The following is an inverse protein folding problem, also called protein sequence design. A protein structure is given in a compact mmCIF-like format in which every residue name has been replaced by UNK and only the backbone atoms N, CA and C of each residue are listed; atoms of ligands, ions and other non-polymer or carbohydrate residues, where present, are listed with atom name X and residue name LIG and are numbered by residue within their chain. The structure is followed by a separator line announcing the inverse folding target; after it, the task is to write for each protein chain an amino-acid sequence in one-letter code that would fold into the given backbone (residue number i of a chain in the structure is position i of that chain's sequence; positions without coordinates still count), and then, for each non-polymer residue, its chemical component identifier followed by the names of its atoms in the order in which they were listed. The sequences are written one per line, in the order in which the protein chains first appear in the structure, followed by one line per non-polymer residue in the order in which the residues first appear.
data_IF_635147857307
#
_entry.id   IF_635147857307
#
_cell.length_a   1.000
_cell.length_b   1.000
_cell.length_c   1.000
_cell.angle_alpha   90.00
_cell.angle_beta   90.00
_cell.angle_gamma   90.00
#
_symmetry.space_group_name_H-M   'P 1'
#
loop_
_entity.id
_entity.type
_entity.pdbx_description
1 polymer ?
#
# COMPACT_ATOMS: atom_id res chain seq x y z
N UNK A 1 13.56 -6.15 -11.57
CA UNK A 1 13.50 -4.66 -11.22
C UNK A 1 14.27 -4.39 -9.88
N UNK A 2 13.98 -3.68 -9.11
CA UNK A 2 14.68 -2.73 -7.98
C UNK A 2 13.41 -2.05 -7.28
N UNK A 3 12.94 -2.47 -6.20
CA UNK A 3 11.80 -1.66 -5.67
C UNK A 3 12.38 -0.86 -4.55
N UNK A 4 11.88 0.09 -4.60
CA UNK A 4 11.73 1.40 -3.55
C UNK A 4 10.46 1.78 -2.61
N UNK A 5 10.49 1.34 -1.67
CA UNK A 5 9.12 1.41 -0.85
C UNK A 5 9.29 2.42 -0.06
N UNK A 6 7.97 3.64 -0.10
CA UNK A 6 7.62 4.40 0.95
C UNK A 6 6.90 3.90 1.77
N UNK A 7 7.08 3.79 2.70
CA UNK A 7 5.86 4.07 3.71
C UNK A 7 5.77 5.06 4.58
N UNK A 8 4.55 5.50 4.71
CA UNK A 8 3.93 6.48 5.65
C UNK A 8 2.94 6.05 6.44
N UNK A 9 4.16 6.63 7.86
CA UNK A 9 3.51 6.04 9.18
C UNK A 9 3.87 6.66 10.11
N UNK A 10 2.91 7.62 11.20
CA UNK A 10 3.40 7.40 12.49
C UNK A 10 1.47 7.64 12.74
N UNK A 11 1.08 6.55 14.15
CA UNK A 11 0.26 6.81 14.87
C UNK A 11 0.11 8.23 15.60
N UNK A 12 0.01 9.16 15.24
CA UNK A 12 -0.92 10.38 16.38
C UNK A 12 -0.07 10.63 17.81
N UNK A 13 1.21 11.56 17.67
CA UNK A 13 1.83 11.48 18.65
C UNK A 13 0.49 12.91 19.97
N UNK A 14 -0.61 13.22 19.50
CA UNK A 14 -1.76 13.73 20.68
C UNK A 14 -2.98 13.73 20.03
N UNK A 15 -3.47 12.58 20.87
CA UNK A 15 -4.92 12.47 20.94
C UNK A 15 -5.27 10.81 20.50
N UNK A 16 -5.55 10.20 22.15
CA UNK A 16 -6.29 8.33 21.70
C UNK A 16 -5.96 7.29 21.20
N UNK A 17 -4.91 7.88 20.30
CA UNK A 17 -4.71 6.66 19.14
C UNK A 17 -3.57 6.19 19.44
N UNK A 18 -2.71 7.33 20.58
CA UNK A 18 -1.15 6.40 21.10
C UNK A 18 -1.08 6.94 22.60
N UNK A 19 -1.98 5.70 23.53
CA UNK A 19 -1.45 6.24 24.50
C UNK A 19 0.08 5.26 24.83
N UNK A 20 0.52 4.62 24.16
CA UNK A 20 1.74 3.69 24.56
C UNK A 20 2.95 4.05 23.72
N UNK A 21 3.01 5.11 23.05
CA UNK A 21 4.53 5.47 22.50
C UNK A 21 5.22 4.33 21.23
N UNK A 22 3.87 3.66 20.65
CA UNK A 22 4.79 2.48 19.83
C UNK A 22 5.26 2.81 18.28
N UNK A 23 4.84 4.39 17.96
CA UNK A 23 5.89 4.67 16.80
C UNK A 23 7.08 4.00 16.51
N UNK A 24 8.26 3.90 17.30
CA UNK A 24 9.69 3.72 17.08
C UNK A 24 9.38 1.87 17.05
N UNK A 25 8.59 1.25 17.50
CA UNK A 25 8.12 -0.50 17.59
C UNK A 25 7.84 -0.87 16.65
N UNK A 26 6.84 0.35 15.41
CA UNK A 26 5.73 -0.19 14.62
C UNK A 26 6.96 -0.05 12.93
N UNK A 27 7.55 1.21 13.69
CA UNK A 27 9.35 1.43 12.29
C UNK A 27 9.76 0.09 12.26
N UNK A 28 10.62 -0.39 13.27
CA UNK A 28 11.30 -2.11 13.32
C UNK A 28 10.54 -2.75 13.35
N UNK A 29 9.24 -3.04 13.03
CA UNK A 29 8.49 -4.07 12.96
C UNK A 29 8.52 -4.47 11.07
N UNK A 30 8.07 -3.22 11.02
CA UNK A 30 8.28 -2.78 9.46
C UNK A 30 9.38 -3.44 8.87
N UNK A 31 11.04 -2.44 9.05
CA UNK A 31 11.88 -3.07 8.72
C UNK A 31 12.05 -3.92 8.43
N UNK A 32 11.94 -4.84 9.75
CA UNK A 32 11.89 -6.60 9.47
C UNK A 32 10.90 -7.38 8.84
N UNK A 33 9.52 -7.13 8.09
CA UNK A 33 8.82 -6.95 7.26
C UNK A 33 9.43 -7.09 5.67
N UNK A 34 10.12 -5.71 5.60
CA UNK A 34 10.35 -5.58 4.60
C UNK A 34 12.16 -6.49 4.19
N UNK A 35 12.77 -6.56 5.15
CA UNK A 35 13.59 -7.93 5.23
C UNK A 35 13.11 -8.96 4.99
N UNK A 36 11.90 -9.59 5.16
CA UNK A 36 11.06 -10.85 4.65
C UNK A 36 10.50 -10.52 3.06
N UNK A 37 10.37 -9.34 2.86
CA UNK A 37 9.80 -8.96 1.10
C UNK A 37 11.96 -8.90 0.54
N UNK A 38 12.65 -8.88 0.87
CA UNK A 38 14.21 -8.94 0.06
C UNK A 38 13.74 -7.64 -0.10
N UNK A 39 13.22 -6.11 0.78
CA UNK A 39 13.56 -5.02 0.72
C UNK A 39 14.96 -4.70 1.40
N UNK A 40 15.68 -3.88 0.15
CA UNK A 40 16.73 -3.17 0.53
C UNK A 40 16.38 -2.08 1.48
N UNK A 41 16.80 -1.90 3.04
CA UNK A 41 16.47 -0.91 4.28
C UNK A 41 16.80 0.61 3.45
N UNK A 42 17.77 0.55 3.01
CA UNK A 42 18.34 1.85 2.60
C UNK A 42 17.24 2.28 1.45
N UNK A 43 16.27 1.54 1.08
CA UNK A 43 15.10 1.87 0.06
C UNK A 43 14.11 1.85 0.68
N UNK A 44 13.89 1.85 1.53
CA UNK A 44 12.56 1.86 2.63
C UNK A 44 12.10 3.15 3.25
N UNK A 45 11.93 4.59 3.19
CA UNK A 45 11.34 5.74 3.31
C UNK A 45 9.96 5.57 4.86
N UNK A 46 10.39 5.94 6.05
CA UNK A 46 9.57 5.33 6.76
C UNK A 46 8.66 7.64 7.21
N UNK A 47 8.38 8.11 6.59
CA UNK A 47 7.44 9.22 6.72
C UNK A 47 7.01 9.66 8.41
N UNK A 48 7.22 10.14 8.73
CA UNK A 48 6.75 10.70 10.22
C UNK A 48 6.98 12.50 9.50
N UNK A 49 5.27 12.85 9.75
CA UNK A 49 5.16 14.33 9.30
C UNK A 49 3.51 14.67 10.28
N UNK A 50 3.77 15.68 10.44
CA UNK A 50 2.45 15.95 11.96
C UNK A 50 1.14 16.12 10.95
N UNK A 51 1.19 16.33 9.42
CA UNK A 51 0.05 16.55 8.91
C UNK A 51 -0.37 15.39 8.42
N UNK A 52 0.50 14.05 8.50
CA UNK A 52 0.15 12.89 7.71
C UNK A 52 0.06 11.83 8.51
N UNK A 53 -0.66 11.68 9.98
CA UNK A 53 -0.60 11.07 10.97
C UNK A 53 -1.84 9.99 10.53
N UNK A 54 -1.56 8.93 11.34
CA UNK A 54 -2.60 7.89 10.64
C UNK A 54 -3.70 8.03 11.73
N UNK A 55 -5.03 7.65 11.19
CA UNK A 55 -6.23 7.21 11.72
C UNK A 55 -7.68 7.91 11.01
N UNK A 56 -8.83 7.54 11.15
CA UNK A 56 -9.92 7.71 10.63
C UNK A 56 -10.30 9.40 10.15
N UNK A 57 -9.77 10.10 11.20
CA UNK A 57 -10.37 11.43 11.81
C UNK A 57 -9.38 13.07 11.03
N UNK A 58 -8.32 12.36 10.50
CA UNK A 58 -7.78 13.23 9.59
C UNK A 58 -7.51 13.31 7.88
N UNK A 59 -7.80 14.13 7.00
CA UNK A 59 -7.70 14.18 5.82
C UNK A 59 -6.03 14.28 5.69
N UNK A 60 -5.48 14.12 5.10
CA UNK A 60 -4.28 14.47 4.44
C UNK A 60 -3.84 14.83 3.43
N UNK A 61 -3.14 16.16 3.51
CA UNK A 61 -3.00 17.25 2.43
C UNK A 61 -2.40 16.47 1.30
N UNK A 62 -3.36 16.61 0.39
CA UNK A 62 -3.16 15.90 -1.25
C UNK A 62 -1.64 16.79 -1.58
N UNK A 63 -2.04 18.18 -1.73
CA UNK A 63 -0.67 19.13 -2.14
C UNK A 63 0.64 18.76 -1.15
N UNK A 64 0.73 18.76 -0.17
CA UNK A 64 1.86 17.93 0.44
C UNK A 64 2.29 16.55 -0.12
N UNK A 65 1.48 15.74 -0.22
CA UNK A 65 1.55 14.26 -0.85
C UNK A 65 1.81 14.43 -1.89
N UNK A 66 2.10 15.22 -2.99
CA UNK A 66 2.08 15.08 -4.04
C UNK A 66 3.57 16.00 -4.06
N UNK A 67 3.55 17.05 -3.45
CA UNK A 67 5.12 17.71 -3.39
C UNK A 67 6.12 16.23 -2.67
N UNK A 68 6.05 15.75 -1.73
CA UNK A 68 6.72 14.68 -1.16
C UNK A 68 6.48 13.40 -2.15
N UNK A 69 5.87 13.25 -2.77
CA UNK A 69 5.68 12.01 -4.16
C UNK A 69 7.19 12.54 -5.14
N UNK A 70 6.85 13.69 -5.75
CA UNK A 70 7.68 14.70 -6.24
C UNK A 70 8.73 14.11 -6.37
N UNK A 71 9.51 14.44 -4.68
CA UNK A 71 10.85 14.85 -4.36
C UNK A 71 11.26 13.06 -4.20
N UNK A 72 11.09 12.13 -3.76
CA UNK A 72 10.90 10.97 -3.55
C UNK A 72 11.08 10.43 -5.23
N UNK A 73 10.07 10.61 -5.83
CA UNK A 73 10.66 10.22 -7.36
C UNK A 73 11.55 10.20 -8.24
N UNK A 74 12.04 11.75 -8.13
CA UNK A 74 13.22 12.46 -8.71
C UNK A 74 14.34 12.18 -8.13
N UNK A 75 14.44 12.35 -6.61
CA UNK A 75 15.80 12.02 -6.03
C UNK A 75 15.96 10.22 -5.86
N UNK A 76 14.98 9.35 -6.29
CA UNK A 76 15.55 8.20 -6.53
C UNK A 76 15.09 7.51 -7.90
N UNK A 77 14.80 8.43 -8.83
CA UNK A 77 15.15 8.04 -9.89
C UNK A 77 13.90 6.73 -10.53
N UNK A 78 12.58 7.11 -9.85
CA UNK A 78 11.01 6.33 -9.75
C UNK A 78 10.54 6.31 -10.94
N UNK A 79 10.51 5.13 -11.69
CA UNK A 79 9.89 4.81 -13.39
C UNK A 79 8.41 4.13 -12.95
N UNK A 80 8.12 3.46 -11.87
CA UNK A 80 7.04 3.33 -11.35
C UNK A 80 6.28 3.45 -9.99
N UNK A 81 5.16 3.80 -10.07
CA UNK A 81 4.66 3.80 -8.54
C UNK A 81 3.64 3.10 -8.15
N UNK A 82 3.11 2.62 -7.49
CA UNK A 82 2.39 1.59 -7.22
C UNK A 82 1.35 2.02 -5.54
N UNK A 83 0.60 2.35 -5.90
CA UNK A 83 -0.54 2.76 -4.51
C UNK A 83 -1.92 1.84 -4.27
N UNK A 84 -2.82 2.60 -3.58
CA UNK A 84 -4.01 2.21 -3.49
C UNK A 84 -4.96 2.95 -4.34
N UNK A 85 -6.15 2.84 -4.41
CA UNK A 85 -6.93 3.02 -5.02
C UNK A 85 -7.93 3.91 -4.11
N UNK A 86 -8.92 5.00 -4.48
CA UNK A 86 -9.45 5.51 -3.51
C UNK A 86 -10.63 4.98 -2.65
N UNK A 87 -10.66 4.07 -2.77
CA UNK A 87 -11.56 3.18 -1.34
C UNK A 87 -10.41 2.08 -0.68
N UNK A 88 -9.38 2.05 -1.16
CA UNK A 88 -8.12 1.79 0.21
C UNK A 88 -8.45 0.73 0.64
N UNK A 89 -8.77 -0.32 -0.17
CA UNK A 89 -8.88 -2.04 0.33
C UNK A 89 -9.56 -1.58 1.37
N UNK A 90 -10.22 -1.07 2.27
CA UNK A 90 -10.72 -1.52 3.84
C UNK A 90 -12.33 -0.43 3.60
N UNK A 91 -12.09 0.76 2.96
CA UNK A 91 -12.51 2.32 3.04
C UNK A 91 -11.27 3.05 3.81
N UNK A 92 -10.44 2.91 3.74
CA UNK A 92 -9.04 3.43 4.89
C UNK A 92 -8.79 4.92 4.20
N UNK A 93 -9.29 6.27 5.01
CA UNK A 93 -8.63 7.41 4.20
C UNK A 93 -7.98 7.89 3.75
N UNK A 94 -6.78 7.32 4.51
CA UNK A 94 -5.28 7.52 4.46
C UNK A 94 -4.73 6.57 3.36
N UNK A 95 -5.37 5.85 2.78
CA UNK A 95 -5.00 4.84 1.26
C UNK A 95 -5.46 5.57 0.53
N UNK A 96 -6.89 6.18 0.90
CA UNK A 96 -7.21 7.04 -0.35
C UNK A 96 -6.66 8.51 -0.54
N UNK A 97 -6.15 9.18 0.29
CA UNK A 97 -5.68 10.49 0.45
C UNK A 97 -4.00 10.03 -0.36
N UNK A 98 -3.68 8.96 -0.04
CA UNK A 98 -2.17 8.59 -0.66
C UNK A 98 -2.56 8.18 -2.51
N UNK A 99 -3.09 7.83 -2.37
CA UNK A 99 -4.32 7.80 -3.91
C UNK A 99 -4.30 9.28 -4.54
N UNK A 100 -4.95 10.24 -3.98
CA UNK A 100 -5.44 11.27 -4.58
C UNK A 100 -3.78 12.17 -4.67
N UNK A 101 -2.99 12.00 -3.61
CA UNK A 101 -1.77 12.37 -4.06
C UNK A 101 -0.46 12.10 -4.88
N UNK A 102 -0.79 10.80 -5.07
CA UNK A 102 -0.23 10.20 -6.52
C UNK A 102 -0.98 10.55 -8.03
N UNK A 103 -2.76 10.57 -8.23
CA UNK A 103 -3.26 11.50 -8.99
C UNK A 103 -2.48 12.83 -9.00
N UNK A 104 -2.28 13.43 -7.92
CA UNK A 104 -2.73 15.12 -8.21
C UNK A 104 -0.91 15.41 -8.84
N UNK A 105 0.34 14.65 -8.15
CA UNK A 105 1.37 14.60 -9.22
C UNK A 105 1.59 14.17 -10.21
N UNK A 106 0.74 13.46 -11.02
CA UNK A 106 1.16 12.88 -12.16
C UNK A 106 -0.09 14.41 -13.29
N UNK A 107 -0.93 14.77 -12.38
CA UNK A 107 -1.17 15.99 -13.53
C UNK A 107 -0.68 16.85 -13.17
N UNK A 108 -0.28 17.63 -11.89
CA UNK A 108 0.60 18.80 -11.98
C UNK A 108 1.88 19.03 -12.84
N UNK A 109 2.59 17.80 -12.00
CA UNK A 109 4.57 17.60 -12.44
C UNK A 109 4.10 16.94 -14.15
N UNK A 110 3.11 16.53 -14.74
CA UNK A 110 3.35 15.71 -16.09
C UNK A 110 4.25 14.82 -15.97
N UNK A 111 4.64 14.12 -15.49
CA UNK A 111 6.01 13.07 -15.27
C UNK A 111 6.06 12.12 -16.63
N UNK A 112 6.33 12.49 -17.76
CA UNK A 112 5.84 11.96 -19.08
C UNK A 112 6.43 10.07 -18.91
N UNK A 113 7.48 9.85 -18.19
CA UNK A 113 8.07 8.32 -18.26
C UNK A 113 7.52 7.68 -17.14
N UNK A 114 7.09 8.47 -16.50
CA UNK A 114 5.85 8.03 -15.38
C UNK A 114 5.01 6.81 -15.17
N UNK A 115 4.86 5.50 -14.77
CA UNK A 115 3.56 4.78 -14.81
C UNK A 115 3.04 4.67 -13.20
N UNK A 116 1.78 5.02 -13.10
CA UNK A 116 1.35 5.06 -12.08
C UNK A 116 0.34 3.59 -12.14
N UNK A 117 0.34 2.70 -10.63
CA UNK A 117 -0.51 1.61 -10.47
C UNK A 117 -1.65 1.83 -9.20
N UNK A 118 -2.88 1.68 -9.15
CA UNK A 118 -3.58 1.31 -8.12
C UNK A 118 -4.08 0.25 -7.99
N UNK A 119 -3.83 -0.66 -6.58
CA UNK A 119 -4.42 -1.82 -5.99
C UNK A 119 -5.71 -1.56 -6.12
N UNK A 120 -6.50 -2.63 -7.11
CA UNK A 120 -8.06 -2.00 -7.19
C UNK A 120 -8.94 -2.47 -5.88
N UNK A 121 -9.69 -1.87 -5.08
CA UNK A 121 -10.54 -2.63 -3.89
C UNK A 121 -11.61 -3.60 -4.17
N UNK A 122 -11.71 -4.94 -4.05
CA UNK A 122 -12.52 -5.86 -4.29
C UNK A 122 -13.26 -5.88 -2.88
N UNK A 123 -14.75 -6.28 -3.34
CA UNK A 123 -15.80 -6.63 -2.35
C UNK A 123 -15.63 -7.26 -1.63
N UNK A 124 -16.20 -7.22 -0.23
CA UNK A 124 -16.49 -8.01 0.71
C UNK A 124 -16.49 -10.03 1.05
N UNK A 125 -17.14 -9.79 -0.26
CA UNK A 125 -17.16 -11.43 -0.63
C UNK A 125 -15.99 -11.90 -1.22
N UNK A 126 -15.55 -11.27 -2.73
CA UNK A 126 -14.54 -11.52 -3.23
C UNK A 126 -13.39 -11.49 -2.11
N UNK A 127 -13.09 -10.47 -1.44
CA UNK A 127 -12.17 -10.28 -0.32
C UNK A 127 -11.63 -11.99 0.50
N UNK A 128 -12.76 -12.62 1.11
CA UNK A 128 -12.33 -13.94 1.27
C UNK A 128 -12.69 -14.99 1.18
N UNK A 129 -12.99 -14.88 -0.19
CA UNK A 129 -12.72 -16.17 -1.07
C UNK A 129 -11.41 -16.74 -1.09
N UNK A 130 -10.26 -16.19 -0.80
CA UNK A 130 -9.10 -17.00 -0.99
C UNK A 130 -8.12 -16.86 -2.61
N UNK A 131 -8.22 -18.36 -2.48
CA UNK A 131 -7.41 -18.68 -3.77
C UNK A 131 -8.60 -18.86 -5.05
N UNK A 132 -9.60 -18.63 -4.98
CA UNK A 132 -10.81 -19.06 -5.70
C UNK A 132 -10.60 -17.50 -6.55
N UNK A 133 -10.47 -16.32 -5.92
CA UNK A 133 -10.23 -15.04 -6.53
C UNK A 133 -9.08 -15.20 -7.42
N UNK A 134 -7.90 -16.05 -7.88
CA UNK A 134 -7.53 -16.03 -8.89
C UNK A 134 -8.40 -16.15 -10.27
N UNK A 135 -9.46 -17.19 -10.52
CA UNK A 135 -9.93 -17.34 -11.42
C UNK A 135 -11.18 -16.39 -11.67
N UNK A 136 -11.54 -15.43 -10.55
CA UNK A 136 -12.12 -14.10 -11.08
C UNK A 136 -11.63 -13.12 -11.22
N UNK A 137 -10.21 -12.63 -10.70
CA UNK A 137 -9.59 -11.21 -11.38
C UNK A 137 -9.01 -11.94 -12.60
N UNK A 138 -8.60 -13.16 -12.84
CA UNK A 138 -8.33 -13.31 -13.93
C UNK A 138 -9.25 -13.04 -15.39
N UNK A 139 -10.62 -13.23 -14.98
CA UNK A 139 -11.37 -13.62 -16.17
C UNK A 139 -12.17 -11.62 -15.96
N UNK A 140 -11.12 -11.05 -15.08
CA UNK A 140 -12.13 -9.52 -14.68
C UNK A 140 -10.52 -8.44 -15.82
N UNK A 141 -9.81 -9.03 -16.05
CA UNK A 141 -8.62 -8.44 -16.34
C UNK A 141 -8.73 -9.00 -18.00
N UNK A 142 -8.85 -9.87 -17.96
CA UNK A 142 -9.78 -10.54 -20.17
C UNK A 142 -10.53 -9.54 -20.17
N UNK A 143 -11.41 -8.99 -19.68
CA UNK A 143 -13.05 -8.21 -20.12
C UNK A 143 -11.74 -6.54 -20.19
N UNK A 144 -10.97 -6.44 -19.94
CA UNK A 144 -10.84 -5.12 -19.85
C UNK A 144 -9.45 -4.99 -20.97
N UNK A 145 -9.21 -3.72 -21.80
CA UNK A 145 -8.38 -3.19 -22.44
C UNK A 145 -6.70 -3.69 -21.75
N UNK A 146 -5.96 -4.69 -22.94
CA UNK A 146 -4.58 -4.79 -22.90
C UNK A 146 -3.64 -3.53 -22.24
N UNK A 147 -3.04 -3.86 -21.09
CA UNK A 147 -2.14 -2.52 -20.49
C UNK A 147 -3.05 -1.83 -19.60
N UNK A 148 -4.31 -1.93 -19.17
CA UNK A 148 -4.94 -1.14 -18.16
C UNK A 148 -5.47 -2.16 -16.48
N UNK A 149 -5.09 -3.38 -16.80
CA UNK A 149 -5.25 -3.88 -15.98
C UNK A 149 -4.32 -4.79 -16.03
N UNK A 150 -3.05 -5.20 -14.62
CA UNK A 150 -2.78 -6.20 -14.25
C UNK A 150 -2.91 -7.40 -13.39
N UNK A 151 -3.11 -8.45 -13.55
CA UNK A 151 -3.40 -9.98 -12.27
C UNK A 151 -2.04 -10.22 -12.01
N UNK A 152 -1.48 -9.61 -10.50
CA UNK A 152 -0.57 -10.05 -9.62
C UNK A 152 -0.32 -11.16 -9.01
N UNK A 153 -0.13 -12.47 -9.38
CA UNK A 153 0.03 -13.74 -8.56
C UNK A 153 0.71 -13.86 -7.52
N UNK A 154 0.62 -14.24 -5.90
CA UNK A 154 1.90 -14.45 -5.33
C UNK A 154 1.90 -15.58 -5.27
N UNK A 155 2.93 -15.77 -5.97
CA UNK A 155 3.96 -17.09 -5.63
C UNK A 155 4.11 -17.89 -3.98
N UNK A 156 3.99 -16.98 -3.43
CA UNK A 156 4.95 -16.95 -2.28
C UNK A 156 3.81 -16.46 -1.19
N UNK A 157 2.19 -16.90 -0.94
CA UNK A 157 1.24 -16.93 -0.29
C UNK A 157 2.34 -16.94 1.17
N UNK A 158 2.88 -18.14 1.98
CA UNK A 158 3.41 -17.70 3.28
C UNK A 158 4.81 -16.78 3.56
N UNK A 159 5.39 -15.93 2.62
CA UNK A 159 6.00 -14.85 2.75
C UNK A 159 5.28 -13.88 3.45
N UNK A 160 3.99 -13.63 2.80
CA UNK A 160 2.54 -12.97 3.08
C UNK A 160 2.98 -13.03 4.77
N UNK A 161 2.43 -13.88 5.06
CA UNK A 161 2.07 -14.26 6.58
C UNK A 161 2.90 -13.72 7.61
N UNK A 162 4.72 -14.29 6.53
CA UNK A 162 5.80 -14.45 7.84
C UNK A 162 6.20 -12.82 7.67
N UNK A 163 5.93 -12.19 6.82
CA UNK A 163 6.27 -10.62 7.09
C UNK A 163 4.76 -10.04 7.83
N UNK A 164 4.17 -10.16 7.70
CA UNK A 164 2.96 -9.75 8.70
C UNK A 164 3.20 -10.12 10.07
N UNK A 165 3.85 -11.29 10.13
CA UNK A 165 3.84 -11.56 11.66
C UNK A 165 5.25 -10.89 12.19
N UNK A 166 5.87 -10.50 11.69
CA UNK A 166 6.92 -9.05 12.37
C UNK A 166 6.16 -8.15 13.34
N UNK A 167 5.03 -7.62 12.46
CA UNK A 167 4.12 -6.86 13.30
C UNK A 167 3.73 -6.78 14.28
N UNK A 168 4.87 -7.33 15.66
CA UNK A 168 4.10 -8.09 16.66
C UNK A 168 2.91 -7.57 17.80
N UNK A 169 3.33 -5.67 17.38
CA UNK A 169 2.37 -5.17 18.38
C UNK A 169 0.96 -4.59 17.35
N UNK A 170 1.16 -5.97 16.12
CA UNK A 170 -0.19 -5.75 15.16
C UNK A 170 -0.68 -7.63 15.20
N UNK A 171 -0.36 -8.12 15.73
CA UNK A 171 -0.14 -9.50 15.05
C UNK A 171 -1.29 -10.25 16.02
N UNK A 172 -2.51 -9.78 16.41
CA UNK A 172 -4.11 -9.96 16.52
C UNK A 172 -4.73 -11.35 16.05
N UNK A 173 -5.12 -12.42 16.86
CA UNK A 173 -6.10 -13.30 15.89
C UNK A 173 -7.20 -13.24 14.63
N UNK A 174 -7.40 -11.67 14.96
CA UNK A 174 -8.43 -11.48 13.05
C UNK A 174 -7.85 -11.24 11.87
N UNK A 175 -6.39 -10.66 12.56
CA UNK A 175 -5.42 -10.29 11.13
C UNK A 175 -4.67 -11.51 10.70
N UNK A 176 -4.71 -12.62 11.45
CA UNK A 176 -3.92 -14.07 11.50
C UNK A 176 -4.77 -14.80 10.30
N UNK A 177 -7.00 -14.49 10.53
CA UNK A 177 -7.59 -15.22 9.49
C UNK A 177 -7.61 -14.30 8.49
N UNK A 178 -7.59 -13.03 8.37
CA UNK A 178 -7.61 -11.79 7.49
C UNK A 178 -6.09 -12.76 6.34
N UNK A 179 -4.88 -12.57 6.91
CA UNK A 179 -3.84 -13.19 6.02
C UNK A 179 -4.45 -14.44 5.47
N UNK A 180 -4.49 -15.45 6.09
CA UNK A 180 -4.62 -17.27 5.49
C UNK A 180 -6.06 -16.67 4.31
N UNK A 181 -7.04 -16.31 4.68
CA UNK A 181 -7.96 -16.17 4.06
C UNK A 181 -8.68 -14.80 2.90
N UNK A 182 -7.45 -13.71 2.95
CA UNK A 182 -7.77 -13.07 2.18
C UNK A 182 -7.45 -13.29 0.56
N UNK A 183 -7.94 -12.94 -0.48
CA UNK A 183 -7.73 -13.09 -1.75
C UNK A 183 -6.38 -12.68 -1.93
N UNK A 184 -6.07 -10.69 -1.53
CA UNK A 184 -5.29 -9.69 -1.61
C UNK A 184 -3.50 -10.80 -1.02
N UNK A 185 -3.43 -12.16 -0.52
CA UNK A 185 -2.41 -13.22 -0.24
C UNK A 185 -2.19 -13.36 -1.17
N UNK A 186 -3.38 -13.72 -2.18
CA UNK A 186 -2.87 -14.73 -3.10
C UNK A 186 -3.09 -13.77 -4.78
N UNK A 187 -3.46 -13.13 -4.99
CA UNK A 187 -4.03 -12.42 -6.21
C UNK A 187 -4.35 -11.12 -5.65
N UNK A 188 -3.65 -9.96 -6.68
CA UNK A 188 -3.73 -8.32 -6.22
C UNK A 188 -4.03 -8.25 -7.93
N UNK A 189 -4.84 -7.50 -8.13
CA UNK A 189 -5.13 -6.86 -9.56
C UNK A 189 -4.94 -5.26 -9.47
N UNK A 190 -3.98 -4.76 -10.50
CA UNK A 190 -3.42 -3.06 -10.45
C UNK A 190 -4.15 -2.35 -11.44
N UNK A 191 -4.62 -1.80 -11.65
CA UNK A 191 -5.18 -0.81 -12.96
C UNK A 191 -4.27 0.42 -12.94
N UNK A 192 -4.48 0.56 -14.36
CA UNK A 192 -3.29 1.78 -14.41
C UNK A 192 -4.32 3.10 -13.95
N UNK A 193 -3.38 4.00 -13.36
CA UNK A 193 -3.90 5.13 -12.78
C UNK A 193 -3.72 6.27 -14.30
N UNK A 194 -5.17 6.80 -14.94
CA UNK A 194 -5.06 8.29 -15.55
C UNK A 194 -4.98 9.18 -15.30
#
# INVERSE_FOLDING_TARGET
MSSHTIYVSKGKERGRGNTDGMGSNRKDELYRACVIHKVQLDRVKVLDHPDLQDGFDQVWNHDLLANIIEEEVYGHVIDVIITFDSYGVSGHCNHGDVHYGVRKFLHDSSPGNIEAWELVSINMLRKYSGLFDIWMSNLDVMRHPRGLRHCLLNEHPRKSFLAMAQHMSQWAWFRKLFISFSSYTYVNTLRKIE
#
